data_IF_494828881920
#
_entry.id   IF_494828881920
#
_cell.length_a   1.000
_cell.length_b   1.000
_cell.length_c   1.000
_cell.angle_alpha   90.00
_cell.angle_beta   90.00
_cell.angle_gamma   90.00
#
_symmetry.space_group_name_H-M   'P 1'
#
loop_
_entity.id
_entity.type
_entity.pdbx_description
1 polymer ?
#
# COMPACT_ATOMS: atom_id res chain seq x y z
N UNK A 1 -25.56 17.28 -5.68
CA UNK A 1 -24.42 16.04 -6.00
C UNK A 1 -22.74 16.30 -5.11
N UNK A 2 -22.68 15.59 -4.72
CA UNK A 2 -21.79 15.49 -3.82
C UNK A 2 -20.27 14.81 -4.43
N UNK A 3 -19.03 15.81 -3.71
CA UNK A 3 -18.26 15.17 -4.92
C UNK A 3 -16.93 15.06 -3.91
N UNK A 4 -16.28 13.59 -3.91
CA UNK A 4 -15.50 13.48 -3.08
C UNK A 4 -13.98 13.43 -3.76
N UNK A 5 -12.98 14.39 -3.02
CA UNK A 5 -11.53 14.83 -3.26
C UNK A 5 -10.86 13.48 -3.15
N UNK A 6 -9.96 13.66 -4.02
CA UNK A 6 -8.85 12.57 -3.98
C UNK A 6 -8.27 12.52 -2.49
N UNK A 7 -7.75 11.53 -2.05
CA UNK A 7 -7.25 11.63 -0.55
C UNK A 7 -5.36 11.81 -0.94
N UNK A 8 -5.11 11.42 -2.32
CA UNK A 8 -3.54 11.97 -2.38
C UNK A 8 -3.60 13.33 -2.64
N UNK A 9 -4.20 14.18 -3.84
CA UNK A 9 -3.99 15.49 -4.29
C UNK A 9 -4.76 16.24 -3.37
N UNK A 10 -6.13 15.92 -3.29
CA UNK A 10 -7.40 16.95 -2.87
C UNK A 10 -7.51 18.03 -3.57
N UNK A 11 -7.46 17.91 -4.70
CA UNK A 11 -7.21 18.46 -5.61
C UNK A 11 -8.56 18.07 -6.87
N UNK A 12 -8.57 16.98 -6.97
CA UNK A 12 -9.18 16.43 -8.59
C UNK A 12 -10.54 15.34 -7.81
N UNK A 13 -11.88 15.62 -8.28
CA UNK A 13 -13.02 14.45 -8.14
C UNK A 13 -12.39 13.25 -7.88
N UNK A 14 -12.77 12.02 -7.12
CA UNK A 14 -12.41 10.81 -7.01
C UNK A 14 -12.83 9.56 -7.09
N UNK A 15 -12.76 8.46 -7.28
CA UNK A 15 -13.63 7.35 -7.06
C UNK A 15 -13.02 6.48 -5.86
N UNK A 16 -13.82 5.87 -4.95
CA UNK A 16 -13.77 5.39 -4.17
C UNK A 16 -13.38 3.80 -4.44
N UNK A 17 -11.96 3.21 -3.89
CA UNK A 17 -11.59 1.99 -3.99
C UNK A 17 -11.56 1.37 -2.42
N UNK A 18 -11.74 -0.21 -2.76
CA UNK A 18 -11.77 -0.89 -1.49
C UNK A 18 -10.33 -1.40 -1.77
N UNK A 19 -9.36 -1.44 -0.69
CA UNK A 19 -8.32 -2.32 -0.81
C UNK A 19 -8.32 -3.01 0.33
N UNK A 20 -8.31 -4.39 0.20
CA UNK A 20 -8.08 -5.78 1.61
C UNK A 20 -6.85 -6.65 0.97
N UNK A 21 -6.47 -5.92 2.14
CA UNK A 21 -4.69 -6.93 2.02
C UNK A 21 -4.58 -7.96 2.60
N UNK A 22 -4.19 -9.17 2.34
CA UNK A 22 -3.60 -10.01 2.79
C UNK A 22 -3.04 -10.00 4.17
N UNK A 23 -4.48 -10.79 5.59
CA UNK A 23 -4.34 -10.58 6.71
C UNK A 23 -4.54 -9.19 7.21
N UNK A 24 -4.99 -8.12 6.56
CA UNK A 24 -4.94 -6.76 7.02
C UNK A 24 -6.61 -6.28 6.94
N UNK A 25 -6.94 -5.25 7.61
CA UNK A 25 -8.28 -5.12 7.59
C UNK A 25 -8.27 -4.12 5.83
N UNK A 26 -9.75 -4.20 5.50
CA UNK A 26 -9.67 -3.32 4.58
C UNK A 26 -9.54 -2.20 4.54
N UNK A 27 -8.90 -1.21 3.54
CA UNK A 27 -8.80 0.45 3.66
C UNK A 27 -9.66 0.41 2.78
N UNK A 28 -10.53 2.13 2.94
CA UNK A 28 -11.56 2.77 1.85
C UNK A 28 -10.65 3.86 1.64
N UNK A 29 -10.08 4.05 -0.10
CA UNK A 29 -9.08 5.18 -0.68
C UNK A 29 -10.14 6.11 -2.02
N UNK A 30 -10.13 7.43 -1.59
CA UNK A 30 -10.81 8.18 -2.95
C UNK A 30 -9.58 8.68 -3.64
N UNK A 31 -9.27 7.82 -4.58
CA UNK A 31 -8.20 8.03 -5.74
C UNK A 31 -8.61 9.02 -6.80
N UNK A 32 -8.21 10.07 -7.03
CA UNK A 32 -8.72 10.36 -8.89
C UNK A 32 -7.77 9.31 -9.59
N UNK A 33 -8.24 9.82 -11.42
CA UNK A 33 -7.73 8.80 -12.20
C UNK A 33 -6.02 8.90 -12.41
N UNK A 34 -5.67 9.69 -12.23
CA UNK A 34 -4.23 9.88 -12.22
C UNK A 34 -3.26 9.03 -11.11
N UNK A 35 -4.13 8.69 -10.06
CA UNK A 35 -3.64 8.12 -9.02
C UNK A 35 -4.24 6.33 -8.74
N UNK A 36 -5.11 6.46 -9.25
CA UNK A 36 -5.78 5.28 -9.60
C UNK A 36 -5.26 3.98 -10.88
N UNK A 37 -4.63 4.91 -11.57
CA UNK A 37 -4.85 4.24 -13.07
C UNK A 37 -3.36 2.92 -13.03
N UNK A 38 -2.46 3.10 -12.09
CA UNK A 38 -1.44 1.93 -11.66
C UNK A 38 -2.17 0.54 -10.98
N UNK A 39 -2.98 1.04 -9.89
CA UNK A 39 -4.07 -0.22 -9.46
C UNK A 39 -4.64 -0.55 -10.40
N UNK A 40 -6.03 0.25 -11.41
CA UNK A 40 -6.62 -0.24 -12.76
C UNK A 40 -6.25 -1.24 -13.39
N UNK A 41 -4.30 -0.45 -13.71
CA UNK A 41 -3.92 -1.33 -15.01
C UNK A 41 -3.23 -2.81 -14.03
N UNK A 42 -3.10 -3.24 -12.87
CA UNK A 42 -2.43 -3.88 -12.06
C UNK A 42 -3.84 -5.32 -11.93
N UNK A 43 -5.04 -4.70 -12.01
CA UNK A 43 -6.48 -5.37 -11.39
C UNK A 43 -6.52 -5.74 -12.80
N UNK A 44 -6.10 -5.13 -14.20
CA UNK A 44 -6.93 -5.65 -15.30
C UNK A 44 -5.77 -6.86 -15.90
N UNK A 45 -4.42 -6.61 -15.58
CA UNK A 45 -3.33 -7.89 -15.83
C UNK A 45 -4.04 -9.00 -14.85
N UNK A 46 -4.03 -8.45 -13.65
CA UNK A 46 -4.68 -9.81 -13.18
C UNK A 46 -6.02 -10.55 -13.58
N UNK A 47 -7.07 -9.90 -14.20
CA UNK A 47 -8.48 -10.20 -14.20
C UNK A 47 -7.85 -10.77 -15.67
N UNK A 48 -7.32 -10.63 -16.93
CA UNK A 48 -6.77 -10.99 -18.32
C UNK A 48 -6.18 -11.94 -18.08
N UNK A 49 -4.91 -12.15 -17.11
CA UNK A 49 -4.25 -13.76 -16.61
C UNK A 49 -5.47 -14.71 -16.14
N UNK A 50 -6.66 -14.13 -15.71
CA UNK A 50 -7.80 -15.03 -14.88
C UNK A 50 -8.10 -15.23 -16.09
N UNK A 51 -8.65 -14.88 -17.51
CA UNK A 51 -9.53 -15.50 -18.81
C UNK A 51 -8.90 -16.57 -19.24
N UNK A 52 -7.87 -16.61 -19.23
CA UNK A 52 -6.87 -18.23 -19.68
C UNK A 52 -7.62 -19.49 -18.99
N UNK A 53 -8.41 -19.45 -17.66
CA UNK A 53 -9.22 -20.14 -17.36
C UNK A 53 -10.55 -20.48 -17.19
N UNK A 54 -11.01 -21.23 -18.11
CA UNK A 54 -12.61 -21.39 -18.91
C UNK A 54 -14.01 -20.81 -17.47
N UNK A 55 -14.56 -20.01 -17.77
CA UNK A 55 -16.01 -19.64 -17.50
C UNK A 55 -16.84 -20.61 -16.61
N UNK A 56 -16.73 -20.57 -15.65
CA UNK A 56 -18.24 -21.27 -14.64
C UNK A 56 -18.86 -20.30 -13.47
N UNK A 57 -19.83 -20.01 -13.77
CA UNK A 57 -21.59 -19.42 -12.99
C UNK A 57 -21.24 -18.12 -12.54
N UNK A 58 -21.87 -17.65 -13.21
CA UNK A 58 -22.74 -16.06 -12.49
C UNK A 58 -23.34 -16.73 -11.07
N UNK A 59 -22.83 -16.02 -10.40
CA UNK A 59 -23.99 -15.45 -9.04
C UNK A 59 -23.94 -14.20 -8.79
N UNK A 60 -25.29 -13.51 -8.27
CA UNK A 60 -25.66 -12.32 -8.29
C UNK A 60 -25.26 -11.63 -6.99
N UNK A 61 -25.14 -10.35 -6.64
CA UNK A 61 -24.66 -10.62 -5.28
C UNK A 61 -25.59 -9.80 -4.27
N UNK A 62 -25.56 -10.38 -3.23
CA UNK A 62 -26.50 -10.03 -2.38
C UNK A 62 -26.20 -8.89 -1.48
N UNK A 63 -27.15 -8.25 -0.85
CA UNK A 63 -27.09 -6.61 -0.59
C UNK A 63 -26.59 -6.96 1.16
N UNK A 64 -25.89 -5.21 1.21
CA UNK A 64 -25.44 -4.68 2.37
C UNK A 64 -25.41 -5.30 3.51
N UNK A 65 -24.41 -6.08 4.04
CA UNK A 65 -23.84 -6.33 5.70
C UNK A 65 -23.54 -4.59 6.11
N UNK A 66 -24.54 -4.58 7.18
CA UNK A 66 -24.96 -2.65 8.12
C UNK A 66 -23.66 -2.50 9.08
N UNK A 67 -22.93 -1.50 8.71
CA UNK A 67 -22.03 -0.91 9.11
C UNK A 67 -22.64 -0.77 10.87
N UNK A 68 -21.55 -1.26 11.16
CA UNK A 68 -21.67 -1.17 13.55
C UNK A 68 -21.15 -0.89 14.13
N UNK A 69 -21.13 1.17 14.00
CA UNK A 69 -20.85 1.34 14.90
C UNK A 69 -20.40 1.84 16.45
N UNK A 70 -19.47 0.82 16.63
CA UNK A 70 -19.56 1.11 18.41
C UNK A 70 -18.24 1.81 18.39
N UNK A 71 -19.19 3.05 19.37
CA UNK A 71 -18.84 4.15 20.34
C UNK A 71 -18.22 3.76 21.68
N UNK A 72 -16.64 4.11 22.34
CA UNK A 72 -16.73 4.49 23.12
C UNK A 72 -16.63 3.62 24.36
N UNK A 73 -15.54 3.42 24.86
CA UNK A 73 -15.46 3.53 26.28
C UNK A 73 -13.55 2.64 27.28
N UNK A 74 -12.90 3.95 27.16
CA UNK A 74 -12.07 3.52 27.88
C UNK A 74 -11.85 2.90 29.23
N UNK A 75 -10.93 2.01 30.12
CA UNK A 75 -10.50 1.94 31.01
C UNK A 75 -8.67 1.82 31.18
N UNK A 76 -8.41 1.82 32.18
CA UNK A 76 -6.99 1.46 32.52
C UNK A 76 -6.89 0.28 32.91
N UNK A 77 -5.65 -0.75 33.24
CA UNK A 77 -4.64 -1.03 34.28
C UNK A 77 -3.53 -1.28 33.66
N UNK A 78 -2.74 -1.53 35.11
CA UNK A 78 -1.07 -1.02 34.70
C UNK A 78 -0.65 -2.68 35.18
N UNK A 79 0.79 -2.40 35.09
CA UNK A 79 1.81 -3.45 35.77
C UNK A 79 1.98 -4.15 34.81
N UNK A 80 3.78 -4.99 34.74
CA UNK A 80 4.58 -4.38 36.01
C UNK A 80 5.79 -4.82 34.90
N UNK A 81 7.24 -4.24 35.30
CA UNK A 81 8.63 -4.24 35.15
C UNK A 81 9.42 -5.90 35.07
N UNK A 82 10.28 -6.14 34.27
CA UNK A 82 11.21 -7.07 34.56
C UNK A 82 12.37 -6.71 33.66
N UNK A 83 13.62 -6.44 33.82
CA UNK A 83 14.72 -6.57 32.97
C UNK A 83 15.89 -8.09 32.55
N UNK A 84 16.01 -7.80 30.55
CA UNK A 84 16.95 -8.48 30.78
C UNK A 84 17.21 -9.36 29.28
N UNK A 85 18.09 -8.53 28.67
CA UNK A 85 19.48 -8.86 28.10
C UNK A 85 20.36 -8.28 27.08
N UNK A 86 21.77 -7.55 26.99
CA UNK A 86 22.34 -7.42 26.61
C UNK A 86 22.90 -8.12 25.92
N UNK A 87 22.91 -8.19 24.17
CA UNK A 87 23.54 -9.10 23.06
C UNK A 87 23.85 -8.03 22.25
N UNK A 88 25.51 -8.52 21.36
CA UNK A 88 26.31 -7.32 21.30
C UNK A 88 26.15 -6.97 19.79
N UNK A 89 26.67 -5.71 19.75
CA UNK A 89 26.49 -5.00 18.66
C UNK A 89 26.76 -5.31 17.09
N UNK A 90 25.85 -4.73 16.33
CA UNK A 90 25.74 -4.72 14.79
C UNK A 90 26.78 -4.81 14.37
N UNK A 91 26.85 -5.67 13.02
CA UNK A 91 27.95 -6.30 11.44
C UNK A 91 27.35 -4.86 11.12
N UNK A 92 28.31 -4.21 10.51
CA UNK A 92 28.47 -2.97 9.29
C UNK A 92 27.90 -3.17 8.23
N UNK A 93 26.26 -3.05 8.19
CA UNK A 93 25.72 -2.86 7.10
C UNK A 93 26.14 -2.20 5.86
N UNK A 94 27.32 -2.11 5.23
CA UNK A 94 27.48 -1.33 4.45
C UNK A 94 26.43 -0.47 3.81
N UNK A 95 26.19 0.78 4.05
CA UNK A 95 25.36 1.47 3.54
C UNK A 95 25.77 1.70 2.00
N UNK A 96 25.18 1.91 0.72
CA UNK A 96 25.20 2.36 -0.59
C UNK A 96 25.88 3.40 -0.29
N UNK A 97 27.15 3.73 -0.82
CA UNK A 97 27.99 4.99 -1.29
C UNK A 97 27.29 5.90 -2.81
N UNK A 98 26.06 6.85 -1.97
CA UNK A 98 26.21 8.24 -2.59
C UNK A 98 27.08 8.71 -2.89
N UNK A 99 27.43 8.30 -4.36
CA UNK A 99 28.39 9.14 -5.46
C UNK A 99 27.95 9.81 -6.00
N UNK A 100 28.75 11.65 -6.15
CA UNK A 100 28.17 12.62 -6.51
C UNK A 100 28.17 12.47 -8.11
N UNK A 101 27.35 13.41 -8.94
CA UNK A 101 27.20 12.93 -9.92
C UNK A 101 28.26 13.00 -11.38
N UNK A 102 29.02 13.85 -10.56
CA UNK A 102 30.77 13.70 -11.34
C UNK A 102 31.51 12.79 -10.85
N UNK A 103 31.25 11.70 -10.17
CA UNK A 103 32.28 11.12 -9.47
C UNK A 103 31.57 9.17 -10.46
N UNK A 104 30.08 9.76 -11.00
CA UNK A 104 29.26 8.79 -11.70
C UNK A 104 29.79 8.74 -13.63
N UNK A 105 29.82 10.40 -13.93
CA UNK A 105 30.50 10.15 -14.78
C UNK A 105 32.20 10.02 -15.47
N UNK A 106 32.73 10.16 -14.39
CA UNK A 106 33.70 10.11 -14.49
C UNK A 106 34.60 8.50 -14.56
N UNK A 107 33.72 7.16 -13.86
CA UNK A 107 34.08 6.11 -13.75
C UNK A 107 33.43 5.59 -14.84
N UNK A 108 32.45 6.00 -15.63
CA UNK A 108 31.42 5.98 -17.50
C UNK A 108 32.74 5.76 -18.16
N UNK A 109 33.39 7.12 -18.04
CA UNK A 109 34.37 6.94 -18.98
C UNK A 109 35.64 6.12 -18.83
N UNK A 110 35.97 6.00 -17.74
CA UNK A 110 37.22 4.92 -17.56
C UNK A 110 36.60 3.21 -18.10
N UNK A 111 35.07 2.83 -18.00
CA UNK A 111 34.93 1.63 -18.97
C UNK A 111 34.98 1.69 -20.21
N UNK A 112 35.16 2.68 -20.83
CA UNK A 112 34.90 2.94 -22.56
C UNK A 112 35.92 3.11 -22.80
N UNK A 113 37.19 3.13 -22.55
CA UNK A 113 38.30 3.00 -22.88
C UNK A 113 39.06 1.42 -22.71
#
# INVERSE_FOLDING_TARGET
MKITACDLDKLTPAKTYTITPEGEEPVDLDLCGTHAAPIEELIQQAKGAQVAAPAEARTAPAPAVKRVTRKTTAKKAAAKKTPAKKTPAKTASRAPKIMTLEEIEAQKQAQKG
#
